data_IF_200141831952
#
_entry.id   IF_200141831952
#
_cell.length_a   1.000
_cell.length_b   1.000
_cell.length_c   1.000
_cell.angle_alpha   90.00
_cell.angle_beta   90.00
_cell.angle_gamma   90.00
#
_symmetry.space_group_name_H-M   'P 1'
#
loop_
_entity.id
_entity.type
_entity.pdbx_description
1 polymer ?
#
# COMPACT_ATOMS: atom_id res chain seq x y z
N UNK A 1 -6.85 -17.30 0.34
CA UNK A 1 -5.35 -17.14 0.93
C UNK A 1 -6.28 -15.93 1.79
N UNK A 2 -4.81 -15.46 3.16
CA UNK A 2 -5.75 -15.03 4.15
C UNK A 2 -5.12 -13.29 3.73
N UNK A 3 -5.72 -12.14 4.81
CA UNK A 3 -4.67 -11.12 4.86
C UNK A 3 -4.34 -11.14 6.19
N UNK A 4 -3.15 -10.45 6.79
CA UNK A 4 -2.84 -10.24 7.65
C UNK A 4 -2.33 -9.20 8.01
N UNK A 5 -2.42 -8.29 9.00
CA UNK A 5 -1.91 -6.93 9.29
C UNK A 5 -0.91 -6.96 10.67
N UNK A 6 0.27 -6.70 11.10
CA UNK A 6 1.16 -6.39 12.21
C UNK A 6 0.59 -5.49 12.70
N UNK A 7 -0.16 -5.32 13.98
CA UNK A 7 -0.56 -4.18 14.82
C UNK A 7 -0.11 -4.35 16.23
N UNK A 8 1.30 -4.93 16.43
CA UNK A 8 1.35 -5.04 17.78
C UNK A 8 2.50 -3.82 18.46
N UNK A 9 3.15 -3.35 17.21
CA UNK A 9 4.17 -2.41 18.12
C UNK A 9 3.41 -0.92 19.01
N UNK A 10 4.34 -0.32 19.76
CA UNK A 10 3.92 0.58 20.43
C UNK A 10 3.81 2.23 19.43
N UNK A 11 4.36 1.87 18.78
CA UNK A 11 4.05 3.43 18.06
C UNK A 11 4.93 4.50 18.53
N UNK A 12 5.81 4.21 19.49
CA UNK A 12 6.49 5.28 20.10
C UNK A 12 6.51 6.83 19.84
N UNK A 13 7.14 6.80 18.27
CA UNK A 13 7.56 7.98 17.52
C UNK A 13 6.13 8.83 17.75
N UNK A 14 5.08 8.36 17.62
CA UNK A 14 3.77 9.21 17.40
C UNK A 14 2.82 9.39 18.40
N UNK A 15 3.86 9.56 19.74
CA UNK A 15 3.45 10.14 21.21
C UNK A 15 2.95 11.52 21.29
N UNK A 16 1.73 12.17 21.77
CA UNK A 16 0.79 11.52 22.66
C UNK A 16 -0.03 10.54 21.76
N UNK A 17 -0.42 10.82 20.49
CA UNK A 17 -1.36 9.89 19.87
C UNK A 17 -1.59 8.79 20.20
N UNK A 18 -0.45 8.00 19.96
CA UNK A 18 -0.06 6.20 20.37
C UNK A 18 -0.35 5.96 21.52
N UNK A 19 -0.78 6.87 22.66
CA UNK A 19 -0.47 6.56 24.10
C UNK A 19 -2.22 6.05 24.28
N UNK A 20 -2.96 6.22 23.41
CA UNK A 20 -4.29 6.47 23.49
C UNK A 20 -5.05 4.96 22.24
N UNK A 21 -4.04 5.66 21.36
CA UNK A 21 -4.43 4.59 20.50
C UNK A 21 -3.26 3.50 19.43
N UNK A 22 -3.50 2.47 18.67
CA UNK A 22 -2.40 1.40 18.32
C UNK A 22 -2.28 2.91 16.84
N UNK A 23 -1.32 2.28 16.77
CA UNK A 23 -0.52 2.75 15.44
C UNK A 23 -1.41 2.41 14.10
N UNK A 24 -1.73 1.45 14.06
CA UNK A 24 -2.75 1.06 12.83
C UNK A 24 -4.15 1.72 13.05
N UNK A 25 -4.26 2.17 14.15
CA UNK A 25 -6.39 3.09 13.91
C UNK A 25 -5.51 4.45 13.99
N UNK A 26 -4.43 5.37 14.18
CA UNK A 26 -4.23 7.05 13.53
C UNK A 26 -5.25 7.29 12.36
N UNK A 27 -5.71 8.05 12.35
CA UNK A 27 -6.94 8.71 11.66
C UNK A 27 -5.87 9.02 10.51
N UNK A 28 -5.92 9.01 8.69
CA UNK A 28 -5.53 9.67 7.54
C UNK A 28 -6.31 10.71 6.70
N UNK A 29 -7.98 10.11 7.51
CA UNK A 29 -9.14 11.79 6.79
C UNK A 29 -9.75 11.35 8.06
N UNK A 30 -10.87 11.44 7.92
CA UNK A 30 -12.03 11.55 9.50
C UNK A 30 -12.66 10.76 8.97
N UNK A 31 -12.80 9.73 10.52
CA UNK A 31 -13.12 7.95 10.65
C UNK A 31 -12.33 7.27 9.91
N UNK A 32 -11.49 7.54 9.37
CA UNK A 32 -10.94 6.27 8.14
C UNK A 32 -9.59 6.77 9.06
N UNK A 33 -9.42 5.30 9.43
CA UNK A 33 -7.78 5.07 10.06
C UNK A 33 -6.69 4.45 8.85
N UNK A 34 -5.90 4.24 8.76
CA UNK A 34 -4.48 3.23 8.21
C UNK A 34 -5.09 2.02 8.00
N UNK A 35 -5.62 1.38 9.59
CA UNK A 35 -6.14 -0.29 9.05
C UNK A 35 -7.43 -0.07 8.16
N UNK A 36 -8.19 0.50 8.34
CA UNK A 36 -9.42 1.00 7.17
C UNK A 36 -9.17 0.94 5.79
N UNK A 37 -8.03 1.77 5.54
CA UNK A 37 -7.49 1.64 4.16
C UNK A 37 -6.93 0.30 3.67
N UNK A 38 -6.37 -0.37 4.90
CA UNK A 38 -5.57 -1.83 4.52
C UNK A 38 -6.50 -3.45 4.40
N UNK A 39 -7.61 -2.69 5.58
CA UNK A 39 -8.88 -4.01 5.31
C UNK A 39 -9.78 -3.39 3.48
N UNK A 40 -9.91 -2.14 3.27
CA UNK A 40 -10.28 -2.14 1.81
C UNK A 40 -9.55 -2.69 1.27
N UNK A 41 -8.09 -2.04 0.79
CA UNK A 41 -7.36 -2.99 0.09
C UNK A 41 -7.61 -4.57 -0.52
N UNK A 42 -7.57 -5.03 1.16
CA UNK A 42 -7.84 -6.66 1.01
C UNK A 42 -9.38 -7.09 0.34
N UNK A 43 -9.88 -6.35 0.96
CA UNK A 43 -11.86 -6.61 0.42
C UNK A 43 -11.81 -6.59 -1.03
N UNK A 44 -10.82 -5.15 -1.89
CA UNK A 44 -11.07 -5.65 -3.25
C UNK A 44 -10.22 -6.55 -4.32
N UNK A 45 -9.70 -7.18 -3.24
CA UNK A 45 -9.30 -8.34 -3.99
C UNK A 45 -9.43 -9.54 -3.70
N UNK A 46 -10.38 -9.77 -2.70
CA UNK A 46 -11.71 -10.65 -2.69
C UNK A 46 -11.20 -11.28 -1.17
N UNK A 47 -10.31 -10.88 -0.77
CA UNK A 47 -9.67 -11.77 0.83
C UNK A 47 -11.57 -11.39 1.91
N UNK A 48 -11.51 -12.65 2.35
CA UNK A 48 -12.55 -12.70 3.26
C UNK A 48 -11.70 -12.44 5.09
N UNK A 49 -11.00 -13.22 4.87
CA UNK A 49 -10.57 -13.42 6.26
C UNK A 49 -9.18 -13.04 6.87
N UNK A 50 -9.47 -11.71 7.89
CA UNK A 50 -8.01 -11.14 8.12
C UNK A 50 -7.41 -11.78 9.51
N UNK A 51 -6.20 -11.52 9.66
CA UNK A 51 -5.83 -12.11 10.79
C UNK A 51 -5.07 -10.38 11.86
N UNK A 52 -5.40 -9.94 12.41
CA UNK A 52 -4.91 -8.98 13.32
C UNK A 52 -3.16 -9.37 14.32
N UNK A 53 -2.38 -9.23 14.00
CA UNK A 53 -1.47 -9.73 14.82
C UNK A 53 -1.02 -8.79 15.83
N UNK A 54 -1.80 -8.23 16.91
CA UNK A 54 -1.83 -7.25 17.88
C UNK A 54 -1.36 -7.66 19.27
N UNK A 55 -0.96 -6.12 20.05
CA UNK A 55 0.08 -6.46 21.05
C UNK A 55 -0.76 -5.45 22.01
N UNK A 56 0.22 -4.31 21.98
CA UNK A 56 -0.49 -3.37 22.67
C UNK A 56 -1.94 -2.33 21.97
N UNK A 57 -2.48 -2.35 23.05
CA UNK A 57 -3.99 -1.88 22.96
C UNK A 57 -5.01 -2.81 21.73
N UNK A 58 -4.64 -3.85 21.79
CA UNK A 58 -5.44 -4.88 21.08
C UNK A 58 -6.91 -4.64 21.06
N UNK A 59 -7.35 -4.01 22.72
CA UNK A 59 -8.81 -4.26 22.69
C UNK A 59 -9.32 -2.69 21.92
N UNK A 60 -8.45 -2.35 22.13
CA UNK A 60 -8.93 -0.91 20.90
C UNK A 60 -9.11 -1.22 19.31
N UNK A 61 -8.52 -1.91 18.91
CA UNK A 61 -8.64 -2.57 17.39
C UNK A 61 -10.33 -3.81 17.64
N UNK A 62 -9.95 -4.45 18.48
CA UNK A 62 -11.38 -5.42 18.42
C UNK A 62 -12.82 -4.67 19.02
N UNK A 63 -12.31 -3.80 19.41
CA UNK A 63 -13.63 -3.05 19.96
C UNK A 63 -13.96 -1.90 18.56
N UNK A 64 -13.32 -1.22 17.64
CA UNK A 64 -13.72 -0.47 16.85
C UNK A 64 -13.89 -1.67 15.53
N UNK A 65 -13.54 -3.01 15.32
CA UNK A 65 -13.94 -4.10 14.12
C UNK A 65 -14.67 -4.88 14.86
N UNK A 66 -15.33 -4.91 15.84
CA UNK A 66 -16.34 -6.39 16.77
C UNK A 66 -17.67 -6.45 15.75
N UNK A 67 -18.09 -5.62 15.13
CA UNK A 67 -19.13 -5.70 14.43
C UNK A 67 -18.82 -5.91 12.73
N UNK A 68 -17.72 -5.50 12.33
CA UNK A 68 -17.02 -5.07 11.46
C UNK A 68 -17.82 -6.52 9.65
N UNK A 69 -18.67 -6.23 8.82
CA UNK A 69 -19.62 -7.10 8.42
C UNK A 69 -18.94 -7.59 7.07
N UNK A 70 -17.42 -6.11 6.52
CA UNK A 70 -16.95 -6.65 5.23
C UNK A 70 -16.35 -7.94 5.38
N UNK A 71 -15.72 -8.52 6.35
CA UNK A 71 -14.53 -9.24 6.32
C UNK A 71 -14.48 -10.29 7.88
N UNK A 72 -14.17 -11.23 7.96
CA UNK A 72 -13.91 -11.84 9.17
C UNK A 72 -12.43 -11.94 9.90
N UNK A 73 -12.98 -11.06 10.62
CA UNK A 73 -11.63 -10.35 11.87
C UNK A 73 -10.96 -11.27 12.65
N UNK A 74 -9.77 -12.00 12.86
CA UNK A 74 -9.56 -13.24 13.70
C UNK A 74 -8.19 -12.34 14.48
N UNK A 75 -8.27 -12.36 15.75
CA UNK A 75 -7.27 -11.51 16.81
C UNK A 75 -6.21 -12.62 17.15
N UNK A 76 -4.90 -12.55 16.92
CA UNK A 76 -3.67 -13.14 17.52
C UNK A 76 -2.96 -12.11 18.48
N UNK A 77 -3.60 -12.20 19.49
CA UNK A 77 -2.93 -11.46 20.92
C UNK A 77 -1.81 -11.72 21.41
N UNK A 78 -0.63 -10.96 21.21
CA UNK A 78 0.08 -10.94 21.92
C UNK A 78 0.46 -9.81 23.29
N UNK A 79 0.73 -10.39 24.73
CA UNK A 79 0.57 -9.68 26.08
C UNK A 79 1.66 -8.72 26.31
N UNK A 80 2.25 -8.98 25.45
CA UNK A 80 4.04 -8.23 25.16
C UNK A 80 4.55 -8.34 23.55
N UNK A 81 4.92 -7.53 22.99
CA UNK A 81 5.75 -7.75 21.65
C UNK A 81 6.47 -8.39 21.63
N UNK A 82 6.49 -9.77 21.10
CA UNK A 82 7.52 -11.12 20.88
C UNK A 82 8.75 -10.88 20.10
N UNK A 83 8.30 -10.18 18.96
CA UNK A 83 9.45 -9.49 17.60
C UNK A 83 8.46 -10.48 16.50
N UNK A 84 8.51 -9.86 14.96
CA UNK A 84 8.13 -9.93 13.92
C UNK A 84 7.59 -11.47 13.83
N UNK A 85 9.56 -12.16 14.22
CA UNK A 85 9.05 -13.71 13.49
C UNK A 85 7.77 -14.24 14.76
N UNK A 86 7.80 -14.18 15.72
CA UNK A 86 6.96 -14.89 16.66
C UNK A 86 5.35 -14.84 16.61
N UNK A 87 5.29 -13.42 15.91
CA UNK A 87 3.44 -13.18 15.12
C UNK A 87 3.54 -13.65 13.93
N UNK A 88 4.82 -13.68 13.48
CA UNK A 88 4.55 -14.75 11.89
C UNK A 88 4.13 -16.04 12.27
N UNK A 89 5.16 -16.20 12.94
CA UNK A 89 5.48 -18.22 13.39
C UNK A 89 4.15 -18.46 13.98
N UNK A 90 3.49 -17.45 14.57
CA UNK A 90 1.85 -17.70 15.59
C UNK A 90 0.62 -17.75 14.07
N UNK A 91 0.50 -16.90 13.41
CA UNK A 91 -0.05 -17.10 12.48
C UNK A 91 0.02 -18.38 11.25
N UNK A 92 1.51 -18.23 10.95
CA UNK A 92 1.55 -19.87 10.56
C UNK A 92 1.20 -20.74 10.57
N UNK A 93 1.30 -20.87 12.44
CA UNK A 93 0.30 -22.25 13.23
C UNK A 93 -1.06 -22.69 13.00
N UNK A 94 -1.29 -21.58 12.85
CA UNK A 94 -2.88 -20.98 12.56
C UNK A 94 -4.00 -21.39 11.08
N UNK A 95 -3.13 -21.01 10.29
CA UNK A 95 -3.25 -20.82 9.03
C UNK A 95 -3.03 -22.50 8.30
N UNK A 96 -3.91 -22.32 6.95
CA UNK A 96 -3.22 -23.95 5.77
C UNK A 96 -3.24 -23.13 4.56
N UNK A 97 -3.20 -21.71 4.28
CA UNK A 97 -3.22 -21.13 2.99
C UNK A 97 -2.32 -20.35 2.98
N UNK A 98 -2.19 -19.69 1.82
CA UNK A 98 -1.20 -18.68 1.67
C UNK A 98 -1.67 -17.68 2.02
N UNK A 99 -0.74 -16.51 2.82
CA UNK A 99 -1.02 -15.33 2.91
C UNK A 99 -0.41 -13.79 2.79
N UNK A 100 -1.27 -13.03 2.70
CA UNK A 100 -0.70 -11.87 2.23
C UNK A 100 -0.41 -11.27 3.52
N UNK A 101 0.96 -10.54 4.25
CA UNK A 101 1.56 -9.84 5.12
C UNK A 101 1.59 -8.93 4.97
N UNK A 102 1.22 -7.38 5.53
CA UNK A 102 1.58 -6.43 5.65
C UNK A 102 1.80 -5.71 7.31
N UNK A 103 2.65 -4.62 6.91
CA UNK A 103 2.95 -4.04 8.54
C UNK A 103 1.81 -2.83 9.02
N UNK A 104 1.30 -2.67 9.66
CA UNK A 104 0.04 -1.46 10.35
C UNK A 104 0.20 -0.32 10.12
N UNK A 105 1.55 -0.02 9.85
CA UNK A 105 1.70 1.14 9.65
C UNK A 105 1.88 2.08 8.21
N UNK A 106 1.73 1.18 7.22
CA UNK A 106 1.91 1.40 5.79
C UNK A 106 0.43 2.02 5.09
N UNK A 107 0.82 2.59 4.30
CA UNK A 107 -0.32 2.95 3.38
C UNK A 107 0.61 3.16 2.11
N UNK A 108 -0.14 2.67 1.15
CA UNK A 108 0.19 2.03 -0.54
C UNK A 108 -0.78 2.05 -1.24
N UNK A 109 -0.71 2.54 -2.97
CA UNK A 109 -1.40 2.57 -4.10
C UNK A 109 -0.94 1.58 -4.54
N UNK A 110 -0.15 0.59 -4.36
CA UNK A 110 -0.05 -0.36 -5.67
C UNK A 110 -1.23 -1.67 -5.87
N UNK A 111 -1.31 -1.87 -6.77
CA UNK A 111 -1.83 -2.86 -7.54
C UNK A 111 -2.16 -4.34 -6.79
N UNK A 112 -3.06 -4.83 -5.91
CA UNK A 112 -2.42 -5.76 -4.72
C UNK A 112 -3.09 -7.12 -6.04
N UNK A 113 -4.08 -6.52 -6.93
CA UNK A 113 -4.05 -7.80 -8.05
C UNK A 113 -3.16 -8.85 -8.19
N UNK A 114 -2.17 -7.00 -9.07
CA UNK A 114 -1.25 -7.68 -9.98
C UNK A 114 0.09 -8.46 -8.64
N UNK A 115 0.31 -8.05 -8.08
CA UNK A 115 1.17 -8.41 -6.91
C UNK A 115 0.11 -9.67 -6.48
N UNK A 116 -0.26 -9.98 -6.43
CA UNK A 116 -0.98 -11.45 -5.92
C UNK A 116 -0.79 -12.47 -6.97
N UNK A 117 -0.90 -12.10 -8.18
CA UNK A 117 -0.62 -12.56 -9.49
C UNK A 117 0.50 -13.05 -9.91
N UNK A 118 1.56 -12.35 -9.84
CA UNK A 118 3.08 -12.31 -9.54
C UNK A 118 3.30 -13.10 -8.49
N UNK A 119 2.99 -13.06 -7.45
CA UNK A 119 3.85 -13.82 -6.68
C UNK A 119 2.83 -15.42 -6.57
N UNK A 120 2.10 -15.61 -6.79
CA UNK A 120 1.03 -17.14 -7.01
C UNK A 120 2.70 -17.42 -8.28
N UNK A 121 2.31 -17.17 -9.61
CA UNK A 121 2.86 -17.46 -10.86
C UNK A 121 4.24 -18.00 -10.35
N UNK A 122 5.20 -16.89 -9.74
CA UNK A 122 6.51 -17.17 -9.32
C UNK A 122 6.95 -18.59 -8.37
N UNK A 123 8.30 -19.39 -8.59
CA UNK A 123 8.55 -20.23 -7.76
C UNK A 123 9.58 -19.85 -6.65
N UNK A 124 8.57 -18.96 -5.87
CA UNK A 124 9.21 -18.57 -4.50
C UNK A 124 8.26 -18.75 -3.33
N UNK A 125 8.80 -18.92 -2.30
CA UNK A 125 8.25 -19.07 -1.00
C UNK A 125 7.38 -17.83 -0.19
N UNK A 126 8.96 -16.65 -0.56
CA UNK A 126 7.86 -15.32 0.22
C UNK A 126 8.25 -14.27 -0.97
N UNK A 127 7.37 -13.28 -1.66
CA UNK A 127 7.72 -12.49 -2.21
C UNK A 127 7.67 -11.18 -1.74
N UNK A 128 8.41 -10.22 -1.62
CA UNK A 128 8.75 -9.16 -1.00
C UNK A 128 7.85 -7.59 -1.82
N UNK A 129 7.42 -7.11 -1.22
CA UNK A 129 7.25 -5.29 -2.15
C UNK A 129 7.97 -4.76 -1.66
N UNK A 130 8.95 -4.18 -2.60
CA UNK A 130 10.21 -3.26 -2.46
C UNK A 130 9.47 -2.02 -3.16
N UNK A 131 9.97 -0.35 -2.68
CA UNK A 131 9.71 0.42 -3.09
C UNK A 131 10.81 1.45 -3.12
N UNK A 132 11.24 2.50 -4.02
CA UNK A 132 12.63 3.04 -4.13
C UNK A 132 12.41 3.84 -2.69
N UNK A 133 13.97 3.93 -2.08
CA UNK A 133 14.36 4.64 -1.32
C UNK A 133 14.22 6.58 -1.53
N UNK A 134 13.70 6.85 -0.65
CA UNK A 134 13.20 8.71 -0.83
C UNK A 134 14.47 9.09 0.25
N UNK A 135 15.89 10.11 0.15
CA UNK A 135 16.65 10.24 0.83
C UNK A 135 15.92 11.09 2.21
N UNK A 136 16.14 10.94 3.45
CA UNK A 136 15.71 11.40 4.57
C UNK A 136 16.69 12.86 4.36
N UNK A 137 17.64 12.90 3.25
CA UNK A 137 18.54 14.27 3.65
C UNK A 137 18.44 14.95 2.28
N UNK A 138 19.02 15.83 1.66
CA UNK A 138 19.96 16.16 1.13
C UNK A 138 21.20 15.30 0.75
N UNK A 139 21.49 15.09 -0.97
CA UNK A 139 22.32 14.79 -1.45
C UNK A 139 23.24 15.98 -1.87
N UNK A 140 23.99 16.09 -1.36
CA UNK A 140 25.44 16.97 -2.26
C UNK A 140 26.52 16.13 -3.29
N UNK A 141 26.67 16.99 -4.23
CA UNK A 141 27.76 16.06 -5.07
C UNK A 141 28.73 16.71 -5.80
N UNK A 142 30.10 16.85 -5.11
CA UNK A 142 31.24 18.20 -4.82
C UNK A 142 32.44 17.44 -5.59
N UNK A 143 33.33 18.17 -6.28
CA UNK A 143 34.59 18.10 -6.54
C UNK A 143 35.55 19.11 -5.96
N UNK A 144 36.50 18.61 -5.41
CA UNK A 144 37.33 19.25 -4.48
C UNK A 144 36.57 20.10 -2.78
N UNK A 145 36.64 21.30 -2.98
CA UNK A 145 36.03 22.25 -2.56
C UNK A 145 34.53 22.91 -3.09
N UNK A 146 34.16 22.44 -4.31
CA UNK A 146 33.20 23.27 -4.60
C UNK A 146 31.83 22.06 -4.89
N UNK A 147 30.77 22.87 -4.92
CA UNK A 147 29.58 21.97 -5.32
C UNK A 147 29.14 22.17 -6.48
N UNK A 148 28.71 20.85 -7.16
CA UNK A 148 28.43 20.68 -8.44
C UNK A 148 26.88 20.50 -8.30
N UNK A 149 26.46 19.85 -7.38
CA UNK A 149 24.83 19.35 -7.40
C UNK A 149 24.26 19.57 -6.08
N UNK A 150 23.25 19.77 -5.63
CA UNK A 150 22.52 19.50 -4.55
C UNK A 150 21.08 19.27 -4.92
N UNK A 151 20.50 18.20 -4.15
CA UNK A 151 19.39 17.68 -4.38
C UNK A 151 18.48 17.06 -3.41
N UNK A 152 17.55 17.73 -2.99
CA UNK A 152 16.59 17.33 -1.57
C UNK A 152 16.29 16.55 -1.56
N UNK A 153 15.76 15.15 -0.60
CA UNK A 153 15.36 14.85 -0.52
C UNK A 153 15.06 13.69 -1.51
N UNK A 154 15.79 13.55 -2.90
CA UNK A 154 16.23 12.67 -3.98
C UNK A 154 15.14 11.61 -3.73
N UNK A 155 14.37 10.76 -4.79
CA UNK A 155 14.46 9.48 -4.87
C UNK A 155 15.77 8.52 -5.53
N UNK A 156 16.24 7.87 -4.71
CA UNK A 156 17.82 7.30 -5.12
C UNK A 156 17.01 6.02 -5.71
N UNK A 157 18.13 5.55 -6.71
CA UNK A 157 18.28 4.00 -7.03
C UNK A 157 18.62 3.24 -6.18
N UNK A 158 18.07 3.00 -4.62
CA UNK A 158 17.99 1.92 -3.78
C UNK A 158 16.63 1.40 -3.31
N UNK A 159 16.45 0.23 -3.03
CA UNK A 159 15.14 -0.23 -2.65
C UNK A 159 15.16 -0.83 -1.32
N UNK A 160 13.84 -0.49 -0.78
CA UNK A 160 13.91 -0.63 0.48
C UNK A 160 12.95 -1.56 1.02
N UNK A 161 12.73 -2.31 2.01
CA UNK A 161 11.68 -3.28 2.60
C UNK A 161 10.47 -2.34 2.64
N UNK A 162 9.14 -2.76 1.89
CA UNK A 162 8.06 -1.55 1.82
C UNK A 162 6.99 -2.38 3.01
N UNK A 163 7.70 -3.30 3.72
CA UNK A 163 6.50 -4.28 4.63
C UNK A 163 5.39 -4.79 4.36
N UNK A 164 5.66 -5.11 3.07
CA UNK A 164 3.91 -6.08 2.55
C UNK A 164 4.91 -7.34 2.03
N UNK A 165 4.37 -8.57 2.52
CA UNK A 165 4.81 -9.84 1.92
C UNK A 165 3.54 -10.76 0.91
N UNK A 166 3.43 -11.69 0.14
CA UNK A 166 2.96 -12.68 -0.18
C UNK A 166 4.02 -14.07 0.10
N UNK A 167 3.24 -14.59 1.08
CA UNK A 167 3.46 -15.99 1.92
C UNK A 167 2.83 -16.84 1.76
N UNK A 168 3.21 -17.67 0.79
CA UNK A 168 3.29 -19.14 -0.10
C UNK A 168 3.32 -20.31 1.46
N UNK A 169 2.18 -20.94 1.37
CA UNK A 169 2.47 -21.79 2.45
C UNK A 169 3.10 -22.74 2.32
N UNK A 170 4.19 -23.23 1.29
CA UNK A 170 5.50 -24.32 1.35
C UNK A 170 6.23 -22.96 1.80
N UNK A 171 6.53 -22.23 2.07
CA UNK A 171 7.42 -21.29 2.74
C UNK A 171 7.47 -21.22 4.52
N UNK A 172 6.24 -21.73 5.21
CA UNK A 172 5.37 -21.52 6.18
C UNK A 172 6.93 -22.48 7.59
N UNK A 173 7.76 -23.14 6.66
CA UNK A 173 8.25 -23.94 7.66
C UNK A 173 9.80 -22.88 7.86
N UNK A 174 10.02 -22.25 6.92
CA UNK A 174 11.04 -21.18 6.96
C UNK A 174 10.76 -20.19 8.48
N UNK A 175 9.39 -20.10 8.86
CA UNK A 175 9.15 -19.14 9.71
C UNK A 175 9.07 -20.02 11.05
N UNK A 176 9.38 -21.85 11.51
CA UNK A 176 9.81 -22.59 12.30
C UNK A 176 10.88 -22.86 12.73
N UNK A 177 11.92 -22.42 11.98
CA UNK A 177 13.24 -22.69 12.45
C UNK A 177 13.87 -21.92 13.47
N UNK A 178 14.77 -22.48 13.91
CA UNK A 178 15.71 -21.88 15.20
C UNK A 178 16.96 -20.80 14.90
N UNK A 179 16.35 -19.51 15.22
CA UNK A 179 16.85 -18.49 14.98
C UNK A 179 17.19 -17.52 16.19
N UNK A 180 18.63 -17.00 16.05
CA UNK A 180 19.19 -16.27 17.17
C UNK A 180 18.19 -15.21 17.57
N UNK A 181 17.99 -14.13 16.01
CA UNK A 181 17.16 -13.44 16.24
C UNK A 181 15.94 -13.34 16.27
N UNK A 182 14.69 -12.51 16.49
CA UNK A 182 13.72 -12.47 16.72
C UNK A 182 12.57 -11.36 15.44
N UNK A 183 13.65 -11.25 14.79
CA UNK A 183 13.38 -9.66 13.86
C UNK A 183 13.43 -10.61 12.38
N UNK A 184 12.45 -10.55 11.50
CA UNK A 184 12.37 -11.16 10.37
C UNK A 184 13.81 -10.86 9.29
N UNK A 185 14.00 -9.65 9.25
CA UNK A 185 14.85 -9.14 8.63
C UNK A 185 16.28 -9.63 8.77
N UNK A 186 16.52 -10.42 9.95
CA UNK A 186 17.65 -10.93 10.16
C UNK A 186 17.66 -12.59 10.53
N UNK A 187 16.79 -13.24 10.27
CA UNK A 187 16.54 -14.15 10.59
C UNK A 187 15.53 -14.69 9.02
N UNK A 188 14.77 -15.00 8.81
CA UNK A 188 13.84 -15.74 7.45
C UNK A 188 14.15 -15.32 6.95
N UNK A 189 14.44 -13.75 5.89
CA UNK A 189 15.06 -13.38 5.05
C UNK A 189 16.11 -13.67 4.44
N UNK A 190 17.06 -13.87 5.04
CA UNK A 190 18.92 -13.87 4.80
C UNK A 190 18.60 -15.60 4.58
N UNK A 191 17.78 -16.62 4.94
CA UNK A 191 17.53 -17.48 5.38
C UNK A 191 17.36 -18.06 3.95
N UNK A 192 15.66 -17.53 3.20
CA UNK A 192 15.22 -17.85 1.97
C UNK A 192 16.05 -16.99 0.72
N UNK A 193 16.70 -15.82 0.93
CA UNK A 193 17.62 -15.56 0.17
C UNK A 193 18.78 -16.48 -0.08
N UNK A 194 19.38 -17.16 0.40
CA UNK A 194 21.16 -18.11 0.93
C UNK A 194 20.37 -19.44 0.00
N UNK A 195 18.87 -19.40 0.10
CA UNK A 195 18.34 -20.86 -0.55
C UNK A 195 16.91 -20.74 -1.41
N UNK A 196 17.10 -19.34 -2.25
CA UNK A 196 16.94 -18.99 -2.92
C UNK A 196 15.20 -19.02 -3.78
N UNK A 197 14.63 -18.95 -2.49
CA UNK A 197 13.28 -19.02 -2.22
C UNK A 197 12.45 -17.72 -1.77
N UNK A 198 13.37 -16.20 -1.94
CA UNK A 198 13.17 -15.22 -1.86
C UNK A 198 12.68 -14.54 -3.11
N UNK A 199 11.50 -13.91 -3.35
CA UNK A 199 11.18 -13.04 -4.74
C UNK A 199 11.23 -11.80 -4.43
N UNK A 200 11.15 -10.86 -5.26
CA UNK A 200 10.87 -9.32 -5.11
C UNK A 200 9.62 -8.96 -6.15
N UNK A 201 8.78 -8.30 -5.56
CA UNK A 201 7.56 -7.60 -6.28
C UNK A 201 8.32 -6.16 -6.08
N UNK A 202 8.21 -5.42 -7.12
CA UNK A 202 8.52 -3.69 -7.51
C UNK A 202 7.05 -3.04 -8.54
N UNK A 203 6.97 -1.70 -7.93
CA UNK A 203 5.74 -1.43 -8.09
C UNK A 203 6.33 0.08 -8.31
N UNK A 204 5.68 0.88 -9.49
CA UNK A 204 6.24 2.44 -9.02
C UNK A 204 4.67 3.22 -8.50
N UNK A 205 4.91 3.17 -7.80
CA UNK A 205 2.84 3.72 -6.67
C UNK A 205 3.29 4.53 -5.01
N UNK A 206 2.42 4.98 -4.70
CA UNK A 206 2.46 5.31 -3.42
C UNK A 206 2.87 4.67 -2.51
N UNK A 207 3.85 4.72 -1.80
CA UNK A 207 4.23 3.86 -0.58
C UNK A 207 4.67 5.29 0.74
N UNK A 208 4.06 4.95 1.84
CA UNK A 208 4.63 5.91 3.08
C UNK A 208 4.41 5.06 4.09
N UNK A 209 5.16 5.05 4.98
CA UNK A 209 5.64 4.41 6.51
C UNK A 209 4.86 5.66 7.49
N UNK A 210 3.94 5.94 7.82
CA UNK A 210 3.30 6.84 8.59
C UNK A 210 3.99 6.60 10.05
N UNK A 211 5.28 7.49 10.32
CA UNK A 211 6.20 7.02 11.28
C UNK A 211 6.29 7.95 12.39
N UNK A 212 6.32 9.83 12.15
CA UNK A 212 6.37 10.82 12.35
C UNK A 212 4.95 11.78 12.15
N UNK A 213 4.33 12.70 12.98
CA UNK A 213 3.78 13.58 12.90
C UNK A 213 3.68 14.52 11.50
N UNK A 214 5.31 14.71 10.55
CA UNK A 214 5.43 14.72 9.37
C UNK A 214 4.48 13.86 8.31
N UNK A 215 4.90 12.56 8.49
CA UNK A 215 4.28 11.69 7.82
C UNK A 215 2.88 11.23 8.00
N UNK A 216 2.08 11.82 8.98
CA UNK A 216 0.92 12.11 9.32
C UNK A 216 -0.26 12.95 8.58
N UNK A 217 0.66 14.69 8.61
CA UNK A 217 0.39 15.56 7.66
C UNK A 217 0.54 15.25 6.57
N UNK A 218 1.63 14.67 5.79
CA UNK A 218 2.08 14.09 4.20
C UNK A 218 0.16 13.48 3.54
N UNK A 219 0.65 12.25 4.64
CA UNK A 219 -0.86 11.11 4.06
C UNK A 219 -2.06 12.03 4.16
N UNK A 220 -2.36 12.91 5.08
CA UNK A 220 -3.63 13.80 5.37
C UNK A 220 -3.95 14.63 4.13
N UNK A 221 -2.92 15.33 3.65
CA UNK A 221 -3.18 16.15 2.49
C UNK A 221 -3.11 15.42 1.21
N UNK A 222 -2.43 13.97 0.97
CA UNK A 222 -2.65 12.91 0.54
C UNK A 222 -4.14 12.70 0.37
N UNK A 223 -4.76 12.64 0.94
CA UNK A 223 -6.13 12.25 1.31
C UNK A 223 -7.13 13.23 1.56
N UNK A 224 -6.74 14.49 1.41
CA UNK A 224 -8.06 15.75 1.02
C UNK A 224 -8.80 15.45 -0.17
N UNK A 225 -10.24 15.00 -0.06
CA UNK A 225 -10.69 15.11 -1.26
C UNK A 225 -11.13 13.39 -1.64
N UNK A 226 -10.07 12.96 -1.38
CA UNK A 226 -9.38 11.56 -1.95
C UNK A 226 -10.83 10.44 -1.28
N UNK A 227 -11.42 9.69 -2.50
CA UNK A 227 -11.90 8.45 -2.37
C UNK A 227 -11.51 7.40 -3.03
N UNK A 228 -11.36 6.39 -2.09
CA UNK A 228 -10.55 4.82 -3.02
C UNK A 228 -11.85 4.12 -3.21
N UNK A 229 -11.47 3.94 -4.51
CA UNK A 229 -11.82 3.01 -5.31
C UNK A 229 -11.68 1.76 -5.90
N UNK A 230 -12.08 0.77 -6.32
CA UNK A 230 -11.57 -0.80 -6.89
C UNK A 230 -10.24 -0.38 -7.96
N UNK A 231 -10.13 0.47 -8.76
CA UNK A 231 -9.01 0.40 -9.79
C UNK A 231 -7.99 1.65 -9.48
N UNK A 232 -7.95 2.35 -8.15
CA UNK A 232 -7.52 3.31 -7.39
C UNK A 232 -7.96 4.51 -6.57
N UNK A 233 -8.36 5.44 -6.87
CA UNK A 233 -8.66 6.79 -6.57
C UNK A 233 -9.43 7.76 -7.10
N UNK A 234 -10.21 8.31 -6.84
CA UNK A 234 -10.47 9.62 -7.09
C UNK A 234 -10.46 10.77 -5.63
N UNK A 235 -9.98 11.95 -6.32
CA UNK A 235 -9.64 13.48 -5.33
C UNK A 235 -9.80 14.50 -5.94
N UNK A 236 -10.78 15.18 -5.82
CA UNK A 236 -11.47 16.04 -5.59
C UNK A 236 -10.62 17.58 -5.29
N UNK A 237 -10.46 18.06 -6.42
CA UNK A 237 -9.28 19.13 -6.43
C UNK A 237 -10.25 20.14 -6.25
N UNK A 238 -10.89 20.61 -6.97
CA UNK A 238 -11.87 22.10 -6.81
C UNK A 238 -13.55 21.40 -7.28
N UNK A 239 -14.18 22.20 -6.65
CA UNK A 239 -15.51 22.26 -6.72
C UNK A 239 -16.08 23.80 -6.33
N UNK A 240 -16.99 24.49 -6.90
CA UNK A 240 -17.57 25.60 -6.92
C UNK A 240 -18.84 26.03 -8.23
N UNK A 241 -19.93 25.71 -7.83
CA UNK A 241 -20.77 26.36 -8.51
C UNK A 241 -21.17 25.50 -10.28
N UNK A 242 -21.13 24.58 -9.80
CA UNK A 242 -21.48 23.18 -11.27
C UNK A 242 -20.41 23.33 -11.85
N UNK A 243 -18.91 23.91 -11.45
CA UNK A 243 -17.66 23.59 -11.70
C UNK A 243 -16.81 22.25 -10.92
N UNK A 244 -16.41 21.48 -11.59
CA UNK A 244 -15.45 20.87 -10.40
C UNK A 244 -14.27 19.74 -11.94
N UNK A 245 -13.54 19.65 -10.86
CA UNK A 245 -11.96 19.05 -10.91
C UNK A 245 -11.80 17.98 -10.33
N UNK A 246 -11.92 17.07 -10.91
CA UNK A 246 -11.37 15.59 -9.84
C UNK A 246 -10.43 14.72 -10.85
N UNK A 247 -9.57 14.13 -9.73
CA UNK A 247 -8.56 13.84 -10.30
C UNK A 247 -8.86 12.36 -10.56
N UNK A 248 -8.55 11.60 -11.37
CA UNK A 248 -8.69 10.29 -11.10
C UNK A 248 -7.03 9.67 -11.54
N UNK A 249 -6.67 8.58 -10.31
CA UNK A 249 -5.66 7.78 -9.97
C UNK A 249 -6.37 6.20 -10.22
N UNK A 250 -5.23 5.64 -11.65
CA UNK A 250 -6.17 4.36 -12.20
C UNK A 250 -5.03 3.61 -12.15
N UNK A 251 -4.93 1.99 -11.26
CA UNK A 251 -3.87 1.46 -11.47
C UNK A 251 -3.78 1.06 -13.07
N UNK A 252 -2.38 0.48 -13.19
CA UNK A 252 -1.78 -0.43 -13.78
C UNK A 252 -2.82 -1.48 -14.14
N UNK A 253 -3.03 -2.09 -15.07
CA UNK A 253 -3.75 -3.14 -15.67
C UNK A 253 -5.39 -2.74 -15.14
N UNK A 254 -5.94 -1.81 -14.78
CA UNK A 254 -7.35 -1.44 -13.98
C UNK A 254 -7.99 -0.38 -15.09
N UNK A 255 -9.36 -0.77 -15.33
CA UNK A 255 -10.24 0.51 -16.29
C UNK A 255 -10.96 1.22 -15.05
N UNK A 256 -11.33 2.30 -15.95
CA UNK A 256 -12.61 3.38 -15.44
C UNK A 256 -13.62 3.42 -16.32
N UNK A 257 -15.19 3.47 -16.35
CA UNK A 257 -15.57 4.18 -17.01
C UNK A 257 -15.77 5.73 -16.77
N UNK A 258 -16.19 6.40 -17.71
CA UNK A 258 -16.17 7.71 -17.12
C UNK A 258 -17.50 8.26 -18.48
N UNK A 259 -18.09 9.38 -17.79
CA UNK A 259 -19.53 10.08 -17.89
C UNK A 259 -19.51 10.47 -19.14
N UNK A 260 -20.71 10.88 -20.36
CA UNK A 260 -20.99 11.89 -21.27
C UNK A 260 -20.58 13.23 -20.77
N UNK A 261 -19.89 13.97 -21.72
CA UNK A 261 -19.76 15.62 -21.42
C UNK A 261 -18.94 16.27 -20.23
N UNK A 262 -17.70 15.27 -20.37
CA UNK A 262 -16.47 15.75 -19.52
C UNK A 262 -15.01 15.66 -20.38
N UNK A 263 -14.35 16.76 -19.93
CA UNK A 263 -12.82 17.24 -20.63
C UNK A 263 -11.95 16.07 -19.88
N UNK A 264 -11.19 15.27 -20.15
CA UNK A 264 -10.33 14.62 -19.59
C UNK A 264 -8.60 15.36 -20.32
N UNK A 265 -7.82 16.05 -19.22
CA UNK A 265 -6.40 16.16 -19.76
C UNK A 265 -5.69 14.71 -18.54
N UNK A 266 -4.91 14.46 -19.43
CA UNK A 266 -4.20 13.07 -19.13
C UNK A 266 -2.93 13.85 -18.47
N UNK A 267 -2.23 13.66 -17.06
CA UNK A 267 -1.56 14.44 -16.87
C UNK A 267 -0.01 13.05 -16.04
N UNK A 268 -0.40 11.91 -16.37
CA UNK A 268 0.56 10.98 -16.76
C UNK A 268 -0.04 9.57 -16.42
N UNK A 269 1.06 8.85 -17.16
CA UNK A 269 0.73 7.73 -17.80
C UNK A 269 0.06 7.25 -19.13
N UNK A 270 -0.19 6.05 -19.62
CA UNK A 270 -0.49 5.46 -21.14
C UNK A 270 -1.53 4.63 -20.81
N UNK A 271 -2.59 4.54 -22.38
CA UNK A 271 -3.74 3.59 -21.84
C UNK A 271 -4.07 3.57 -23.33
N UNK A 272 -5.53 3.17 -23.11
CA UNK A 272 -6.47 3.22 -24.42
C UNK A 272 -7.70 3.14 -24.19
N UNK A 273 -8.66 3.41 -25.17
CA UNK A 273 -9.40 4.21 -24.46
C UNK A 273 -10.97 2.96 -25.49
N UNK A 274 -11.29 2.15 -24.70
CA UNK A 274 -11.71 0.49 -24.93
C UNK A 274 -12.85 0.77 -26.00
N UNK A 275 -13.87 1.80 -26.52
CA UNK A 275 -14.41 1.69 -27.65
C UNK A 275 -14.30 2.40 -28.90
N UNK A 276 -12.70 2.59 -28.52
CA UNK A 276 -11.61 2.78 -29.98
C UNK A 276 -10.41 2.38 -29.68
N UNK A 277 -9.79 0.68 -29.37
CA UNK A 277 -8.97 0.37 -29.25
C UNK A 277 -7.59 0.89 -30.19
N UNK A 278 -7.68 1.07 -31.10
CA UNK A 278 -6.72 2.18 -31.99
C UNK A 278 -6.20 3.18 -31.53
N UNK A 279 -7.17 4.05 -30.39
CA UNK A 279 -7.44 5.63 -29.56
C UNK A 279 -6.46 4.98 -28.07
N UNK A 280 -5.05 5.56 -28.46
CA UNK A 280 -4.18 5.74 -27.44
C UNK A 280 -4.12 6.76 -26.66
N UNK A 281 -4.00 6.89 -25.62
CA UNK A 281 -4.46 8.36 -24.75
C UNK A 281 -2.59 8.08 -23.99
N UNK A 282 -1.97 9.17 -24.12
CA UNK A 282 -0.66 9.54 -22.71
C UNK A 282 -0.63 10.90 -22.45
N UNK A 283 0.61 11.32 -21.83
CA UNK A 283 0.54 12.37 -21.01
C UNK A 283 0.20 13.82 -21.82
N UNK A 284 -0.21 14.92 -21.64
CA UNK A 284 -0.51 15.76 -22.03
C UNK A 284 -1.69 15.82 -22.96
N UNK A 285 -2.49 14.81 -23.26
CA UNK A 285 -3.72 14.22 -24.32
C UNK A 285 -5.14 15.38 -23.52
N UNK A 286 -5.73 15.64 -24.32
CA UNK A 286 -6.80 15.90 -23.85
C UNK A 286 -8.22 15.31 -24.74
N UNK A 287 -8.70 14.70 -24.04
CA UNK A 287 -9.99 13.79 -24.34
C UNK A 287 -11.42 14.69 -24.05
N UNK A 288 -12.37 14.54 -24.92
CA UNK A 288 -13.35 14.95 -24.54
C UNK A 288 -14.30 14.04 -24.97
N UNK A 289 -15.36 13.36 -23.40
CA UNK A 289 -16.05 12.28 -23.44
C UNK A 289 -17.46 12.39 -24.23
N UNK A 290 -17.91 11.52 -25.66
CA UNK A 290 -18.94 11.40 -25.73
C UNK A 290 -20.30 10.92 -25.23
N UNK A 291 -20.83 9.64 -25.04
CA UNK A 291 -21.51 9.23 -24.02
C UNK A 291 -20.88 8.51 -22.94
N UNK A 292 -20.35 7.40 -23.08
CA UNK A 292 -19.71 6.77 -22.13
C UNK A 292 -17.98 6.03 -22.78
N UNK A 293 -16.85 6.92 -22.04
CA UNK A 293 -15.81 6.66 -22.19
C UNK A 293 -15.17 5.59 -21.23
N UNK A 294 -14.82 4.51 -21.89
CA UNK A 294 -13.98 3.41 -21.19
C UNK A 294 -12.25 3.40 -20.71
N UNK A 295 -11.66 3.44 -20.07
CA UNK A 295 -10.33 4.10 -20.58
C UNK A 295 -9.64 2.52 -19.21
N UNK A 296 -8.63 2.47 -19.99
CA UNK A 296 -7.57 0.94 -19.45
C UNK A 296 -6.57 1.50 -19.21
N UNK A 297 -5.62 1.42 -18.28
CA UNK A 297 -4.34 2.27 -17.96
C UNK A 297 -3.52 0.86 -18.08
N UNK A 298 -2.24 1.28 -19.02
CA UNK A 298 -1.20 0.11 -19.22
C UNK A 298 -0.17 0.70 -17.93
N UNK A 299 0.14 2.10 -17.72
CA UNK A 299 0.80 2.54 -16.73
C UNK A 299 0.08 3.62 -15.54
N UNK A 300 0.32 3.42 -14.10
CA UNK A 300 -0.73 3.90 -13.04
C UNK A 300 -0.85 5.18 -14.03
N UNK A 301 -1.96 5.97 -14.12
CA UNK A 301 -2.58 6.71 -14.86
C UNK A 301 -2.58 7.93 -13.46
N UNK A 302 -2.64 9.20 -14.37
CA UNK A 302 -3.51 10.07 -13.93
C UNK A 302 -4.20 10.79 -14.80
N UNK A 303 -5.80 11.27 -13.92
CA UNK A 303 -6.53 11.87 -15.20
C UNK A 303 -7.21 12.93 -14.32
N UNK A 304 -6.86 14.32 -14.97
CA UNK A 304 -8.15 15.47 -14.16
C UNK A 304 -8.89 15.47 -15.28
N UNK A 305 -10.35 14.78 -14.80
CA UNK A 305 -11.66 14.89 -15.12
C UNK A 305 -12.36 16.74 -15.22
N UNK A 306 -12.45 17.14 -15.99
CA UNK A 306 -13.20 18.81 -15.89
C UNK A 306 -14.55 18.89 -16.20
N UNK A 307 -15.08 19.41 -15.24
CA UNK A 307 -16.57 19.60 -15.76
C UNK A 307 -16.82 21.34 -15.41
N UNK A 308 -17.67 21.75 -16.44
CA UNK A 308 -17.44 23.07 -16.82
C UNK A 308 -19.22 23.25 -16.86
#
# INVERSE_FOLDING_TARGET
MIGAILAGGYGKRLKPITDRIPKALVEIKDNYTIMDRQLFDFKNIGITDVYILSGYLSEVIEERYKNYKDMNIHYLREDKPMGTLFSLSNLMKNINEDAIVRNGDTVTDINFRSFVEFSKSRDYDVVMYVTKMQSPYGIVEFSGDKVDNFREKPELNHYINAGLYYIKKSGFEAFFRKYMEKDIEKSVFPYLVNNNRMGVYCEDALWLGIDSEKDLGTIKELYKGREDTAYGYLKTLYFDEGKSIVEYYIRSGENVEIKAGKILKIDAGTGYIENDTDKKYSRGQVIRTGDTTLLYAYENTIIEEISI
#
